data_IF_331881489562
#
_entry.id   IF_331881489562
#
_cell.length_a   1.000
_cell.length_b   1.000
_cell.length_c   1.000
_cell.angle_alpha   90.00
_cell.angle_beta   90.00
_cell.angle_gamma   90.00
#
_symmetry.space_group_name_H-M   'P 1'
#
loop_
_entity.id
_entity.type
_entity.pdbx_description
1 polymer ?
#
# COMPACT_ATOMS: atom_id res chain seq x y z
N UNK A 1 -20.77 19.78 7.08
CA UNK A 1 -20.19 19.05 5.81
C UNK A 1 -20.60 17.22 6.14
N UNK A 2 -21.31 16.78 5.46
CA UNK A 2 -21.69 15.24 5.89
C UNK A 2 -20.37 15.17 5.81
N UNK A 3 -20.19 13.42 7.03
CA UNK A 3 -18.57 12.89 6.91
C UNK A 3 -18.77 11.71 5.62
N UNK A 4 -17.84 11.82 5.13
CA UNK A 4 -17.38 10.84 4.08
C UNK A 4 -17.90 9.01 4.41
N UNK A 5 -18.37 8.93 3.91
CA UNK A 5 -18.48 7.44 3.68
C UNK A 5 -17.57 6.65 3.40
N UNK A 6 -17.03 5.82 3.96
CA UNK A 6 -16.26 4.58 3.31
C UNK A 6 -17.08 3.16 3.04
N UNK A 7 -16.30 2.06 2.41
CA UNK A 7 -16.82 0.96 2.03
C UNK A 7 -15.83 -0.13 1.48
N UNK A 8 -15.80 -0.46 1.86
CA UNK A 8 -14.89 -2.35 0.83
C UNK A 8 -15.74 -3.53 1.15
N UNK A 9 -14.97 -3.94 -0.03
CA UNK A 9 -15.56 -5.71 -0.27
C UNK A 9 -15.18 -6.33 1.09
N UNK A 10 -15.26 -7.37 1.31
CA UNK A 10 -15.27 -8.47 2.46
C UNK A 10 -14.54 -9.67 1.50
N UNK A 11 -14.03 -10.32 2.28
CA UNK A 11 -13.27 -11.74 1.71
C UNK A 11 -14.65 -12.38 0.84
N UNK A 12 -15.46 -12.19 1.68
CA UNK A 12 -17.20 -13.28 1.45
C UNK A 12 -17.85 -12.65 0.30
N UNK A 13 -17.14 -11.74 -0.81
CA UNK A 13 -17.57 -10.63 -1.34
C UNK A 13 -18.48 -9.79 -0.78
N UNK A 14 -19.48 -9.92 0.12
CA UNK A 14 -20.00 -8.46 0.86
C UNK A 14 -19.32 -7.57 0.64
N UNK A 15 -20.65 -6.10 0.79
CA UNK A 15 -20.14 -4.92 0.92
C UNK A 15 -20.56 -4.05 2.24
N UNK A 16 -19.19 -4.18 3.13
CA UNK A 16 -19.48 -3.45 4.43
C UNK A 16 -19.19 -1.60 4.13
N UNK A 17 -19.97 -0.67 4.49
CA UNK A 17 -19.83 0.59 4.14
C UNK A 17 -20.31 1.63 5.96
N UNK A 18 -19.67 2.16 6.00
CA UNK A 18 -19.93 2.78 7.30
C UNK A 18 -19.81 4.55 7.03
N UNK A 19 -20.66 4.93 7.72
CA UNK A 19 -20.69 6.62 7.14
C UNK A 19 -21.22 7.71 9.02
N UNK A 20 -20.47 8.23 9.35
CA UNK A 20 -21.28 9.31 10.59
C UNK A 20 -21.97 10.20 9.89
N UNK A 21 -22.74 10.08 10.56
CA UNK A 21 -24.33 10.63 10.60
C UNK A 21 -24.22 11.89 11.27
N UNK A 22 -23.47 11.95 12.47
CA UNK A 22 -23.27 13.62 13.61
C UNK A 22 -21.71 13.23 13.65
N UNK A 23 -21.34 14.00 14.21
CA UNK A 23 -20.19 13.75 15.37
C UNK A 23 -20.28 12.76 16.51
N UNK A 24 -21.48 12.43 17.04
CA UNK A 24 -21.38 11.70 17.36
C UNK A 24 -22.38 10.03 17.54
N UNK A 25 -23.02 10.03 16.19
CA UNK A 25 -23.29 8.57 15.37
C UNK A 25 -23.22 8.57 14.43
N UNK A 26 -23.10 7.51 14.20
CA UNK A 26 -23.28 6.68 12.89
C UNK A 26 -23.80 5.26 12.24
N UNK A 27 -23.27 4.84 11.07
CA UNK A 27 -24.22 3.62 10.99
C UNK A 27 -23.30 2.51 10.12
N UNK A 28 -23.49 1.47 10.42
CA UNK A 28 -22.48 0.27 9.62
C UNK A 28 -22.92 -0.66 8.82
N UNK A 29 -23.28 -0.69 7.93
CA UNK A 29 -24.26 -1.27 6.79
C UNK A 29 -23.38 -2.53 5.60
N UNK A 30 -23.80 -3.98 6.15
CA UNK A 30 -23.59 -4.81 4.92
C UNK A 30 -24.13 -5.50 4.03
N UNK A 31 -23.90 -5.47 3.29
CA UNK A 31 -25.20 -5.03 1.96
C UNK A 31 -25.99 -4.42 2.04
N UNK A 32 -27.50 -4.98 1.49
CA UNK A 32 -28.59 -4.54 2.09
C UNK A 32 -29.23 -4.96 3.28
N UNK A 33 -28.53 -5.11 4.46
CA UNK A 33 -29.12 -5.25 5.11
C UNK A 33 -29.64 -3.93 6.04
N UNK A 34 -30.47 -4.22 7.44
CA UNK A 34 -30.51 -3.13 7.93
C UNK A 34 -28.89 -2.30 8.42
N UNK A 35 -29.68 -1.21 8.80
CA UNK A 35 -28.08 -0.42 9.28
C UNK A 35 -27.83 -0.99 10.77
N UNK A 36 -26.58 -0.38 11.33
CA UNK A 36 -26.52 -1.08 12.66
C UNK A 36 -25.27 0.46 13.07
N UNK A 37 -26.50 0.67 14.18
CA UNK A 37 -26.27 1.92 14.26
C UNK A 37 -25.25 2.05 15.65
N UNK A 38 -24.41 3.26 15.39
CA UNK A 38 -23.17 3.13 16.51
C UNK A 38 -23.39 4.70 17.03
N UNK A 39 -22.37 5.02 18.37
CA UNK A 39 -22.73 5.81 19.47
C UNK A 39 -21.36 6.60 19.42
N UNK A 40 -20.75 7.81 19.85
CA UNK A 40 -19.56 7.94 20.26
C UNK A 40 -19.48 8.73 21.45
N UNK A 41 -19.36 7.64 22.18
CA UNK A 41 -19.12 8.01 23.83
C UNK A 41 -17.80 8.31 24.59
N UNK A 42 -17.28 9.10 25.15
CA UNK A 42 -16.04 9.14 26.05
C UNK A 42 -14.98 8.75 24.68
N UNK A 43 -15.08 9.17 23.83
CA UNK A 43 -14.27 8.51 22.72
C UNK A 43 -14.05 6.67 22.45
N UNK A 44 -14.73 6.73 22.25
CA UNK A 44 -15.18 5.16 22.02
C UNK A 44 -16.95 5.29 21.44
N UNK A 45 -16.41 4.11 20.20
CA UNK A 45 -17.45 3.86 19.24
C UNK A 45 -18.03 2.70 20.06
N UNK A 46 -19.77 3.05 20.49
CA UNK A 46 -20.47 1.86 20.79
C UNK A 46 -21.23 1.79 19.89
N UNK A 47 -21.35 0.44 20.02
CA UNK A 47 -22.07 -0.51 19.28
C UNK A 47 -23.52 -1.05 19.88
N UNK A 48 -24.39 -0.90 20.32
CA UNK A 48 -25.70 -1.77 21.51
C UNK A 48 -26.06 -3.02 21.02
N UNK A 49 -25.82 -3.38 19.72
CA UNK A 49 -26.55 -4.58 19.56
C UNK A 49 -24.90 -4.80 18.01
N UNK A 50 -24.90 -6.07 17.95
CA UNK A 50 -24.58 -6.80 16.42
C UNK A 50 -25.22 -7.79 16.31
N UNK A 51 -25.10 -8.34 14.82
CA UNK A 51 -25.98 -9.71 14.06
C UNK A 51 -25.15 -11.05 14.48
N UNK A 52 -25.77 -11.86 15.26
CA UNK A 52 -25.06 -13.03 15.17
C UNK A 52 -23.80 -12.96 13.70
N UNK A 53 -22.81 -13.92 14.15
CA UNK A 53 -21.77 -14.32 13.63
C UNK A 53 -21.37 -12.93 12.45
N UNK A 54 -21.32 -11.54 13.37
CA UNK A 54 -21.12 -10.61 12.35
C UNK A 54 -19.48 -10.92 12.09
N UNK A 55 -19.24 -10.28 10.62
CA UNK A 55 -17.72 -10.51 10.33
C UNK A 55 -16.79 -9.39 11.15
N UNK A 56 -15.69 -9.92 11.53
CA UNK A 56 -14.93 -8.61 12.52
C UNK A 56 -14.50 -7.46 11.15
N UNK A 57 -13.86 -8.70 10.16
CA UNK A 57 -13.52 -7.12 8.94
C UNK A 57 -14.36 -5.88 8.47
N UNK A 58 -15.96 -6.02 8.77
CA UNK A 58 -16.78 -5.05 8.45
C UNK A 58 -16.43 -3.97 9.51
N UNK A 59 -15.80 -3.91 10.43
CA UNK A 59 -15.46 -2.98 11.06
C UNK A 59 -14.00 -1.72 10.83
N UNK A 60 -13.74 -2.45 9.72
CA UNK A 60 -12.80 -1.66 9.20
C UNK A 60 -13.16 -0.51 8.32
N UNK A 61 -14.26 -0.69 7.63
CA UNK A 61 -15.31 0.36 7.70
C UNK A 61 -15.42 1.78 8.55
N UNK A 62 -15.74 1.21 9.71
CA UNK A 62 -16.09 2.30 10.56
C UNK A 62 -14.62 2.70 11.25
N UNK A 63 -13.49 2.23 11.35
CA UNK A 63 -12.28 2.17 11.42
C UNK A 63 -11.95 3.18 10.35
N UNK A 64 -11.89 2.80 9.28
CA UNK A 64 -11.68 4.02 7.99
C UNK A 64 -12.40 5.16 7.94
N UNK A 65 -13.71 5.21 8.61
CA UNK A 65 -14.60 6.98 8.69
C UNK A 65 -13.45 7.94 9.52
N UNK A 66 -12.99 7.28 10.70
CA UNK A 66 -11.81 8.03 11.68
C UNK A 66 -10.46 7.67 11.12
N UNK A 67 -9.68 6.91 10.57
CA UNK A 67 -8.06 7.06 10.13
C UNK A 67 -7.86 8.01 8.81
N UNK A 68 -8.96 7.39 7.83
CA UNK A 68 -8.78 8.15 6.61
C UNK A 68 -9.13 9.60 6.66
N UNK A 69 -9.55 9.86 7.57
CA UNK A 69 -10.32 11.50 7.43
C UNK A 69 -9.59 12.36 8.57
N UNK A 70 -9.09 11.57 9.52
CA UNK A 70 -8.81 12.20 10.93
C UNK A 70 -7.32 11.97 11.21
N UNK A 71 -6.59 13.13 11.02
CA UNK A 71 -4.72 12.66 10.71
C UNK A 71 -4.17 12.53 12.40
N UNK A 72 -4.86 13.20 13.15
CA UNK A 72 -4.34 13.55 14.69
C UNK A 72 -4.51 12.27 15.57
N UNK A 73 -5.86 10.83 14.76
CA UNK A 73 -6.50 9.61 15.72
C UNK A 73 -5.52 9.22 15.45
N UNK A 74 -4.78 8.43 16.08
CA UNK A 74 -3.92 7.13 16.37
C UNK A 74 -4.23 6.03 17.00
N UNK A 75 -5.11 6.59 17.37
CA UNK A 75 -6.59 5.23 17.64
C UNK A 75 -7.93 5.68 18.29
N UNK A 76 -8.78 4.37 18.00
CA UNK A 76 -9.89 4.07 17.96
C UNK A 76 -10.55 3.11 19.01
N UNK A 77 -11.18 3.12 20.38
CA UNK A 77 -11.61 2.38 20.88
C UNK A 77 -12.94 1.92 20.41
N UNK A 78 -13.32 1.00 20.21
CA UNK A 78 -14.89 -0.05 19.68
C UNK A 78 -15.41 -0.73 21.29
N UNK A 79 -16.41 -0.79 20.95
CA UNK A 79 -17.53 -1.01 22.14
C UNK A 79 -18.61 -1.90 21.64
N UNK A 80 -18.27 -3.41 22.04
CA UNK A 80 -19.38 -4.17 21.12
C UNK A 80 -20.14 -5.15 22.02
N UNK A 81 -21.14 -5.80 22.20
CA UNK A 81 -22.12 -6.64 23.07
C UNK A 81 -21.03 -7.75 23.26
N UNK A 82 -21.22 -8.51 24.53
CA UNK A 82 -20.32 -9.82 24.89
C UNK A 82 -19.90 -10.62 24.06
N UNK A 83 -19.30 -11.01 22.93
CA UNK A 83 -19.02 -12.54 22.32
C UNK A 83 -17.96 -12.81 22.69
N UNK A 84 -17.12 -13.41 23.41
CA UNK A 84 -15.29 -13.75 23.43
C UNK A 84 -14.89 -13.64 21.99
N UNK A 85 -15.23 -15.15 21.16
CA UNK A 85 -15.13 -15.45 19.75
C UNK A 85 -15.35 -14.16 18.66
N UNK A 86 -15.91 -13.58 19.01
CA UNK A 86 -15.86 -12.21 17.69
C UNK A 86 -14.74 -11.61 18.44
N UNK A 87 -14.38 -11.16 19.67
CA UNK A 87 -12.95 -10.23 19.93
C UNK A 87 -11.88 -11.16 19.61
N UNK A 88 -11.68 -12.44 20.18
CA UNK A 88 -10.18 -13.34 19.70
C UNK A 88 -9.85 -13.41 18.28
N UNK A 89 -11.24 -13.34 17.64
CA UNK A 89 -11.33 -13.47 16.04
C UNK A 89 -10.63 -12.29 15.27
N UNK A 90 -11.32 -11.28 16.04
CA UNK A 90 -10.96 -9.84 15.52
C UNK A 90 -9.30 -9.50 15.45
N UNK A 91 -8.69 -9.79 16.72
CA UNK A 91 -7.19 -9.33 17.28
C UNK A 91 -6.76 -10.38 16.18
N UNK A 92 -7.19 -11.80 16.26
CA UNK A 92 -6.30 -12.77 15.04
C UNK A 92 -6.36 -12.29 13.72
N UNK A 93 -7.27 -11.58 13.24
CA UNK A 93 -7.29 -10.95 12.14
C UNK A 93 -6.39 -9.50 11.87
N UNK A 94 -5.99 -9.15 13.02
CA UNK A 94 -5.08 -7.88 12.94
C UNK A 94 -6.32 -6.86 12.79
N UNK A 95 -7.38 -6.89 12.89
CA UNK A 95 -8.10 -5.64 12.76
C UNK A 95 -8.39 -4.50 14.01
N UNK A 96 -7.74 -5.23 15.47
CA UNK A 96 -7.59 -4.84 16.58
C UNK A 96 -6.00 -5.28 16.94
N UNK A 97 -5.41 -4.42 17.80
CA UNK A 97 -4.50 -4.66 18.56
C UNK A 97 -4.66 -5.60 19.85
N UNK A 98 -5.97 -5.15 21.03
CA UNK A 98 -6.18 -6.38 21.88
C UNK A 98 -7.93 -6.16 22.14
N UNK A 99 -8.06 -6.69 23.05
CA UNK A 99 -9.63 -6.69 23.61
C UNK A 99 -9.19 -6.86 25.06
N UNK A 100 -10.36 -6.31 25.46
CA UNK A 100 -10.33 -6.44 27.21
C UNK A 100 -12.38 -6.23 27.94
N UNK A 101 -12.70 -7.02 28.70
CA UNK A 101 -14.14 -6.74 29.55
C UNK A 101 -14.18 -5.91 30.26
N UNK A 102 -15.26 -5.06 29.97
CA UNK A 102 -15.67 -4.13 30.98
C UNK A 102 -16.26 -4.16 32.44
N UNK A 103 -16.41 -3.75 33.23
CA UNK A 103 -17.46 -3.79 33.98
C UNK A 103 -18.73 -4.53 33.91
N UNK A 104 -19.28 -4.22 32.91
CA UNK A 104 -20.79 -4.08 32.37
C UNK A 104 -20.90 -5.29 31.14
N UNK A 105 -19.83 -5.83 31.46
CA UNK A 105 -19.80 -7.23 30.53
C UNK A 105 -19.41 -7.46 28.58
N UNK A 106 -19.45 -6.04 28.64
CA UNK A 106 -19.19 -5.74 27.15
C UNK A 106 -17.65 -5.57 26.58
N UNK A 107 -17.29 -6.04 25.73
CA UNK A 107 -15.82 -5.83 24.94
C UNK A 107 -15.83 -4.42 24.58
N UNK A 108 -14.27 -4.42 24.67
CA UNK A 108 -13.62 -2.92 24.57
C UNK A 108 -12.28 -3.28 23.67
N UNK A 109 -12.17 -3.00 22.85
CA UNK A 109 -11.21 -3.06 21.54
C UNK A 109 -10.42 -1.90 21.00
N UNK A 110 -9.72 -1.83 21.16
CA UNK A 110 -8.44 -1.30 20.62
C UNK A 110 -8.11 -1.29 19.33
N UNK A 111 -8.21 -0.67 18.47
CA UNK A 111 -7.20 -0.08 16.96
C UNK A 111 -6.12 0.36 16.69
N UNK A 112 -5.10 0.92 16.97
CA UNK A 112 -4.00 1.58 16.50
C UNK A 112 -3.99 2.13 15.13
N UNK A 113 -3.71 3.18 14.89
CA UNK A 113 -3.22 4.07 13.44
C UNK A 113 -2.78 3.12 12.84
N UNK A 114 -1.43 2.72 13.64
CA UNK A 114 -0.51 2.02 12.92
C UNK A 114 -1.15 0.24 12.55
N UNK A 115 -1.86 -0.07 13.12
CA UNK A 115 -2.70 -1.29 13.00
C UNK A 115 -3.78 -1.60 12.07
N UNK A 116 -4.61 -0.49 11.43
CA UNK A 116 -5.21 -0.12 10.71
C UNK A 116 -4.89 -0.01 9.23
N UNK A 117 -3.58 1.07 9.23
CA UNK A 117 -2.44 1.07 7.67
C UNK A 117 -1.90 -0.18 7.46
N UNK A 118 -2.42 -1.08 8.36
CA UNK A 118 -1.49 -2.21 8.11
C UNK A 118 -2.26 -3.56 7.03
N UNK A 119 -3.81 -3.19 7.40
CA UNK A 119 -4.72 -3.79 6.94
C UNK A 119 -4.81 -4.30 5.30
N UNK A 120 -4.76 -5.03 4.95
CA UNK A 120 -4.27 -4.80 3.36
C UNK A 120 -5.74 -5.05 2.98
N UNK A 121 -6.97 -5.26 2.99
CA UNK A 121 -8.37 -5.73 2.87
C UNK A 121 -9.03 -4.03 2.04
N UNK A 122 -8.79 -2.99 2.48
CA UNK A 122 -9.68 -1.55 2.22
C UNK A 122 -8.66 -1.52 0.74
N UNK A 123 -7.21 -1.99 0.47
CA UNK A 123 -6.53 -1.47 -0.74
C UNK A 123 -6.03 -2.12 -1.57
N UNK A 124 -5.96 -3.23 -1.16
CA UNK A 124 -5.66 -4.38 -2.50
C UNK A 124 -6.90 -4.47 -3.06
N UNK A 125 -6.17 -4.84 -4.42
CA UNK A 125 -7.65 -5.63 -5.45
C UNK A 125 -7.27 -6.95 -5.67
N UNK A 126 -6.40 -7.71 -5.74
CA UNK A 126 -5.83 -9.26 -5.52
C UNK A 126 -4.87 -9.42 -4.43
N UNK A 127 -5.08 -10.37 -4.26
CA UNK A 127 -4.61 -11.97 -2.99
C UNK A 127 -3.09 -11.30 -2.73
N UNK A 128 -2.66 -10.82 -1.51
CA UNK A 128 -1.88 -10.41 -1.18
C UNK A 128 -0.58 -11.91 -1.59
N UNK A 129 0.71 -11.37 -2.15
CA UNK A 129 1.99 -12.38 -1.97
C UNK A 129 2.29 -13.49 -0.75
N UNK A 130 1.99 -12.53 0.39
CA UNK A 130 2.36 -13.50 1.87
C UNK A 130 1.28 -14.58 1.59
N UNK A 131 0.37 -14.81 1.02
CA UNK A 131 -0.05 -16.79 0.54
C UNK A 131 0.56 -17.92 -0.14
N UNK A 132 1.74 -17.28 -0.69
CA UNK A 132 2.60 -17.99 -1.42
C UNK A 132 3.48 -18.92 -0.45
N UNK A 133 3.46 -20.10 -0.56
CA UNK A 133 4.57 -20.35 0.98
C UNK A 133 5.60 -20.76 0.01
N UNK A 134 6.44 -20.27 1.42
CA UNK A 134 8.06 -19.96 1.07
C UNK A 134 8.26 -21.58 0.57
N UNK A 135 9.04 -21.14 -0.74
CA UNK A 135 9.85 -22.60 -1.88
C UNK A 135 11.07 -21.68 -1.67
N UNK A 136 12.37 -22.21 -1.61
CA UNK A 136 13.77 -21.32 -1.85
C UNK A 136 13.99 -21.83 -3.37
N UNK A 137 14.33 -20.81 -4.37
CA UNK A 137 15.23 -21.40 -5.75
C UNK A 137 16.38 -20.57 -5.83
N UNK A 138 17.14 -20.63 -6.55
CA UNK A 138 18.14 -20.31 -7.29
C UNK A 138 18.68 -19.14 -8.78
N UNK A 139 18.90 -18.12 -8.26
CA UNK A 139 18.85 -17.50 -9.82
C UNK A 139 20.04 -17.09 -9.83
N UNK A 140 21.18 -17.85 -10.36
CA UNK A 140 22.79 -18.06 -10.48
C UNK A 140 22.94 -18.78 -9.41
N UNK A 141 24.32 -18.05 -8.52
CA UNK A 141 24.21 -18.54 -7.21
C UNK A 141 23.22 -17.79 -6.20
N UNK A 142 22.29 -17.16 -6.90
CA UNK A 142 21.52 -16.32 -5.40
C UNK A 142 20.61 -17.49 -4.96
N UNK A 143 20.46 -17.74 -3.51
CA UNK A 143 19.26 -18.26 -2.86
C UNK A 143 18.58 -17.68 -2.78
N UNK A 144 17.17 -17.39 -3.11
CA UNK A 144 15.95 -16.74 -2.25
C UNK A 144 14.57 -17.58 -2.65
N UNK A 145 13.78 -17.00 -2.06
CA UNK A 145 12.22 -17.36 -2.11
C UNK A 145 12.10 -17.70 -3.48
N UNK A 146 10.87 -18.27 -3.80
CA UNK A 146 10.34 -18.03 -5.30
C UNK A 146 9.40 -17.29 -5.49
N UNK A 147 9.75 -16.23 -5.83
CA UNK A 147 8.95 -15.28 -6.59
C UNK A 147 7.43 -15.88 -6.60
N UNK A 148 6.25 -14.72 -5.51
CA UNK A 148 5.14 -15.16 -6.60
C UNK A 148 4.51 -15.10 -7.57
N UNK A 149 3.54 -15.33 -9.06
CA UNK A 149 3.56 -15.02 -10.11
C UNK A 149 2.57 -13.49 -9.80
N UNK A 150 2.75 -12.90 -10.73
CA UNK A 150 2.49 -11.51 -11.00
C UNK A 150 0.97 -11.37 -11.01
N UNK A 151 0.27 -10.59 -10.33
CA UNK A 151 -1.21 -10.41 -10.87
C UNK A 151 -1.21 -9.88 -11.82
N UNK A 152 -2.47 -9.93 -12.89
CA UNK A 152 -3.05 -9.07 -14.07
C UNK A 152 -3.96 -7.71 -13.11
N UNK A 153 -4.25 -6.98 -14.12
CA UNK A 153 -4.98 -5.73 -13.34
C UNK A 153 -4.31 -4.73 -12.91
N UNK A 154 -5.74 -4.41 -11.68
CA UNK A 154 -5.31 -3.47 -10.83
C UNK A 154 -5.39 -3.99 -9.34
N UNK A 155 -4.15 -3.72 -8.76
CA UNK A 155 -3.41 -4.18 -7.58
C UNK A 155 -3.46 -3.66 -6.28
N UNK A 156 -3.82 -2.26 -6.47
CA UNK A 156 -4.15 -1.32 -5.28
C UNK A 156 -5.11 -0.12 -5.63
N UNK A 157 -5.57 0.37 -4.55
CA UNK A 157 -6.60 1.47 -5.15
C UNK A 157 -6.80 2.34 -3.54
N UNK A 158 -6.51 3.95 -3.50
CA UNK A 158 -6.55 4.84 -2.41
C UNK A 158 -7.29 5.68 -2.67
N UNK A 159 -8.37 6.28 -2.00
CA UNK A 159 -8.48 7.62 -2.18
C UNK A 159 -7.26 8.51 -1.47
N UNK A 160 -6.97 9.99 -1.64
CA UNK A 160 -6.39 10.65 -1.20
C UNK A 160 -7.14 11.85 -1.09
N UNK A 161 -7.67 12.64 0.23
CA UNK A 161 -8.49 13.26 0.41
C UNK A 161 -8.47 14.55 -0.01
N UNK A 162 -6.83 14.86 0.49
CA UNK A 162 -6.47 16.72 0.17
C UNK A 162 -6.20 16.49 -1.35
N UNK A 163 -5.91 15.45 -2.40
CA UNK A 163 -6.21 16.05 -3.48
C UNK A 163 -7.23 15.64 -4.31
N UNK A 164 -8.47 15.32 -3.64
CA UNK A 164 -9.86 14.65 -4.25
C UNK A 164 -9.70 14.36 -5.56
N UNK A 165 -8.63 12.99 -5.08
CA UNK A 165 -8.11 11.86 -6.18
C UNK A 165 -8.20 10.81 -5.57
N UNK A 166 -8.09 9.00 -6.96
CA UNK A 166 -8.23 8.08 -6.47
C UNK A 166 -6.69 8.08 -7.06
N UNK A 167 -5.76 7.41 -6.54
CA UNK A 167 -4.59 6.96 -6.62
C UNK A 167 -5.05 5.04 -6.80
N UNK A 168 -4.16 4.68 -7.96
CA UNK A 168 -4.52 3.02 -7.99
C UNK A 168 -2.79 2.38 -8.81
N UNK A 169 -2.34 1.26 -8.66
CA UNK A 169 -1.48 0.80 -9.24
C UNK A 169 -2.22 -0.63 -9.69
N UNK A 170 -1.45 -0.94 -11.00
CA UNK A 170 -2.36 -2.30 -12.21
C UNK A 170 -1.16 -2.43 -13.12
N UNK A 171 -0.76 -3.91 -12.71
CA UNK A 171 -0.07 -4.67 -13.63
C UNK A 171 -0.10 -3.49 -14.91
N UNK A 172 1.14 -3.79 -15.95
CA UNK A 172 1.25 -3.21 -17.25
C UNK A 172 0.38 -3.82 -17.73
N UNK A 173 -0.24 -3.37 -19.22
CA UNK A 173 -0.65 -4.12 -19.73
C UNK A 173 -0.09 -3.91 -21.47
N UNK A 174 0.38 -4.77 -21.73
CA UNK A 174 1.59 -4.81 -23.09
C UNK A 174 0.77 -3.99 -24.45
N UNK A 175 -0.80 -4.15 -24.43
CA UNK A 175 -1.20 -3.87 -25.68
C UNK A 175 -1.82 -2.30 -25.58
N UNK A 176 -2.20 -2.07 -24.36
CA UNK A 176 -3.04 -0.63 -24.16
C UNK A 176 -2.07 -0.09 -23.70
N UNK A 177 -1.18 -0.29 -22.78
CA UNK A 177 -0.07 0.84 -22.19
C UNK A 177 1.09 0.99 -23.17
N UNK A 178 1.52 0.42 -24.45
CA UNK A 178 2.65 0.74 -25.15
C UNK A 178 2.58 1.68 -25.71
N UNK A 179 1.50 2.49 -25.99
CA UNK A 179 2.15 4.06 -26.97
C UNK A 179 2.04 4.92 -25.58
N UNK A 180 1.64 4.64 -24.64
CA UNK A 180 2.14 5.59 -23.16
C UNK A 180 3.45 5.39 -22.57
N UNK A 181 3.77 4.47 -22.42
CA UNK A 181 5.23 3.61 -22.35
C UNK A 181 6.14 4.54 -22.95
N UNK A 182 5.84 4.00 -24.61
CA UNK A 182 6.96 4.25 -25.49
C UNK A 182 7.19 5.89 -25.67
N UNK A 183 5.99 7.05 -25.51
CA UNK A 183 6.32 8.34 -26.03
C UNK A 183 7.01 8.50 -24.11
N UNK A 184 6.69 8.15 -23.13
CA UNK A 184 7.19 8.21 -21.57
C UNK A 184 8.79 7.99 -21.46
N UNK A 185 9.36 6.90 -22.38
CA UNK A 185 10.42 6.38 -22.22
C UNK A 185 11.49 7.47 -22.86
N UNK A 186 10.86 7.70 -24.32
CA UNK A 186 11.30 8.92 -25.15
C UNK A 186 11.37 9.74 -24.78
N UNK A 187 10.80 10.40 -23.24
CA UNK A 187 11.45 11.84 -23.20
C UNK A 187 12.48 12.34 -22.58
N UNK A 188 13.17 13.32 -23.03
CA UNK A 188 14.71 13.55 -23.03
C UNK A 188 14.93 13.56 -21.50
N UNK A 189 13.94 13.89 -20.43
CA UNK A 189 14.79 13.87 -19.26
C UNK A 189 14.65 12.35 -17.99
N UNK A 190 13.89 11.75 -18.97
CA UNK A 190 13.57 10.19 -19.17
C UNK A 190 14.93 9.29 -19.56
N UNK A 191 14.78 9.70 -20.80
CA UNK A 191 15.94 9.27 -21.73
C UNK A 191 17.46 9.48 -20.97
N UNK A 192 17.87 10.43 -19.98
CA UNK A 192 19.25 10.68 -19.15
C UNK A 192 18.60 10.17 -18.22
N UNK A 193 18.29 9.32 -17.47
CA UNK A 193 18.36 8.59 -16.48
C UNK A 193 17.85 7.32 -16.66
N UNK A 194 17.06 6.83 -17.73
CA UNK A 194 16.68 4.93 -17.89
C UNK A 194 17.92 4.34 -18.97
N UNK A 195 17.96 5.14 -19.47
CA UNK A 195 18.92 4.57 -20.87
C UNK A 195 18.16 3.86 -21.79
N UNK A 196 17.05 3.69 -22.06
CA UNK A 196 15.52 3.30 -22.31
C UNK A 196 14.85 4.07 -23.51
N UNK A 197 15.40 4.44 -24.46
CA UNK A 197 14.86 5.01 -25.12
C UNK A 197 14.65 4.26 -26.68
N UNK A 198 13.46 4.11 -27.23
CA UNK A 198 13.88 3.04 -28.44
C UNK A 198 12.27 3.14 -29.14
N UNK A 199 12.07 2.47 -30.16
CA UNK A 199 10.72 2.45 -31.20
C UNK A 199 9.92 1.31 -30.42
N UNK A 200 8.37 1.65 -30.41
CA UNK A 200 7.51 0.98 -29.89
C UNK A 200 7.28 -0.89 -30.13
N UNK A 201 8.59 -1.29 -30.86
CA UNK A 201 8.49 -3.49 -31.20
C UNK A 201 9.76 -3.21 -30.28
N UNK A 202 10.72 -2.31 -29.73
CA UNK A 202 11.84 -2.60 -28.89
C UNK A 202 11.11 -2.61 -27.48
N UNK A 203 10.00 -1.74 -27.30
CA UNK A 203 9.66 -1.35 -26.04
C UNK A 203 8.39 -2.05 -25.53
N UNK A 204 7.93 -3.00 -26.48
CA UNK A 204 6.68 -4.02 -26.65
C UNK A 204 7.84 -5.34 -26.40
N UNK A 205 8.92 -5.37 -26.53
CA UNK A 205 10.34 -6.65 -26.04
C UNK A 205 9.71 -6.44 -24.87
N UNK A 206 10.68 -5.39 -24.02
CA UNK A 206 11.15 -5.25 -23.18
C UNK A 206 9.47 -5.34 -21.82
N UNK A 207 8.52 -4.88 -22.13
CA UNK A 207 7.54 -5.23 -21.33
C UNK A 207 7.17 -6.29 -21.09
N UNK A 208 7.64 -7.63 -22.32
CA UNK A 208 7.21 -8.45 -22.04
C UNK A 208 8.64 -9.36 -21.05
N UNK A 209 9.35 -8.61 -21.14
CA UNK A 209 11.26 -9.42 -20.89
C UNK A 209 10.65 -9.05 -19.10
N UNK A 210 9.95 -7.92 -18.77
CA UNK A 210 9.57 -7.27 -17.80
C UNK A 210 8.49 -8.38 -16.87
N UNK A 211 7.86 -8.13 -17.93
CA UNK A 211 6.34 -9.42 -17.27
C UNK A 211 6.75 -10.88 -17.30
N UNK A 212 7.64 -11.28 -17.64
CA UNK A 212 8.26 -12.50 -17.48
C UNK A 212 9.34 -13.21 -16.51
N UNK A 213 9.96 -11.70 -15.82
CA UNK A 213 10.79 -11.54 -15.25
C UNK A 213 10.41 -11.68 -13.94
N UNK A 214 10.26 -13.30 -12.98
CA UNK A 214 9.82 -12.99 -11.85
C UNK A 214 10.13 -12.04 -10.67
N UNK A 215 10.88 -11.53 -10.82
CA UNK A 215 12.07 -10.19 -9.53
C UNK A 215 11.83 -9.06 -9.96
N UNK A 216 10.53 -8.14 -10.97
CA UNK A 216 10.22 -7.23 -11.50
C UNK A 216 8.81 -7.36 -11.64
N UNK A 217 8.26 -6.28 -10.97
CA UNK A 217 6.45 -6.02 -10.82
C UNK A 217 6.48 -4.90 -11.80
N UNK A 218 6.04 -4.96 -13.34
CA UNK A 218 6.02 -3.82 -14.13
C UNK A 218 4.62 -3.03 -13.28
N UNK A 219 4.35 -1.76 -13.30
CA UNK A 219 3.02 -1.28 -12.74
C UNK A 219 2.92 0.03 -13.45
N UNK A 220 1.60 0.36 -13.39
CA UNK A 220 1.20 1.64 -14.40
C UNK A 220 0.69 2.35 -12.97
N UNK A 221 1.01 3.05 -12.27
CA UNK A 221 0.15 4.60 -11.91
C UNK A 221 -0.85 5.17 -12.08
N UNK A 222 -2.52 5.17 -11.91
CA UNK A 222 -3.23 5.72 -12.43
C UNK A 222 -3.31 7.18 -11.40
N UNK A 223 -4.15 8.08 -11.78
CA UNK A 223 -4.91 9.18 -10.91
C UNK A 223 -6.37 9.46 -11.50
N UNK A 224 -7.20 9.17 -10.93
CA UNK A 224 -8.74 8.86 -11.20
C UNK A 224 -8.43 8.26 -12.76
N UNK A 225 -8.11 6.97 -12.65
CA UNK A 225 -8.34 6.08 -13.44
C UNK A 225 -6.94 6.16 -14.79
N UNK A 226 -6.73 7.39 -14.56
CA UNK A 226 -5.72 8.19 -16.22
C UNK A 226 -4.20 7.72 -16.02
N UNK A 227 -3.39 6.79 -16.54
CA UNK A 227 -2.28 6.51 -16.67
C UNK A 227 -1.20 7.51 -16.23
N UNK A 228 -0.50 7.67 -15.24
CA UNK A 228 0.56 8.88 -15.22
C UNK A 228 2.18 8.42 -15.24
N UNK A 229 2.42 6.74 -15.07
CA UNK A 229 3.93 6.77 -14.75
C UNK A 229 3.92 5.24 -14.84
N UNK A 230 5.26 5.02 -14.65
CA UNK A 230 5.43 3.33 -15.03
C UNK A 230 6.53 3.33 -13.86
N UNK A 231 6.70 2.41 -13.01
CA UNK A 231 7.06 1.69 -12.03
C UNK A 231 7.64 -0.07 -12.40
N UNK A 232 9.05 0.26 -11.68
CA UNK A 232 9.28 -1.38 -11.53
C UNK A 232 9.28 -1.30 -10.17
N UNK A 233 8.58 -2.33 -9.38
CA UNK A 233 8.35 -2.91 -8.01
C UNK A 233 9.47 -3.97 -8.14
N UNK A 234 10.82 -4.17 -7.53
CA UNK A 234 11.72 -5.48 -7.65
C UNK A 234 12.21 -6.14 -6.34
N UNK A 235 12.47 -7.28 -6.43
CA UNK A 235 12.77 -7.70 -5.35
C UNK A 235 14.59 -7.67 -5.35
N UNK A 236 15.11 -6.99 -3.93
CA UNK A 236 16.28 -6.35 -4.00
C UNK A 236 17.83 -7.59 -4.06
N UNK A 237 17.17 -8.90 -3.53
CA UNK A 237 18.18 -10.11 -2.69
C UNK A 237 18.69 -10.31 -4.73
N UNK A 238 17.60 -10.58 -5.70
CA UNK A 238 18.39 -10.98 -6.96
C UNK A 238 18.83 -10.04 -7.62
N UNK A 239 18.76 -8.73 -7.06
CA UNK A 239 19.00 -7.56 -7.80
C UNK A 239 20.57 -6.86 -7.78
N UNK A 240 20.98 -6.60 -9.08
CA UNK A 240 22.47 -5.68 -8.87
C UNK A 240 22.51 -4.91 -7.46
N UNK A 241 21.28 -4.47 -6.97
CA UNK A 241 21.80 -4.04 -5.47
C UNK A 241 22.38 -4.66 -4.75
N UNK A 242 21.99 -6.23 -4.94
CA UNK A 242 22.34 -7.01 -3.19
C UNK A 242 23.63 -7.09 -3.41
N UNK A 243 24.48 -7.09 -3.81
CA UNK A 243 25.80 -7.22 -3.73
C UNK A 243 26.22 -5.91 -2.94
N UNK A 244 25.30 -4.76 -2.88
CA UNK A 244 26.37 -3.66 -1.84
C UNK A 244 25.67 -3.54 -0.42
N UNK A 245 24.93 -4.46 -0.11
CA UNK A 245 24.27 -4.75 1.38
C UNK A 245 23.93 -5.91 1.67
N UNK A 246 23.48 -6.28 3.16
CA UNK A 246 22.70 -7.46 3.10
C UNK A 246 21.74 -7.63 3.30
N UNK A 247 21.33 -8.20 1.96
CA UNK A 247 19.51 -8.09 1.62
C UNK A 247 19.11 -8.96 2.51
N UNK A 248 17.61 -8.86 2.86
CA UNK A 248 17.19 -9.63 3.34
C UNK A 248 16.59 -10.50 1.84
N UNK A 249 15.71 -11.83 2.52
CA UNK A 249 14.49 -12.18 1.53
C UNK A 249 13.51 -11.41 0.42
N UNK A 250 13.10 -10.49 1.18
CA UNK A 250 11.66 -9.66 1.07
C UNK A 250 12.05 -8.46 1.02
N UNK A 251 12.76 -8.03 1.24
CA UNK A 251 13.51 -6.33 0.49
C UNK A 251 12.80 -6.10 -0.76
N UNK A 252 12.33 -5.24 -0.63
CA UNK A 252 11.96 -4.32 -1.83
C UNK A 252 12.51 -3.55 -2.47
N UNK A 253 12.65 -2.94 -3.60
CA UNK A 253 13.52 -1.61 -4.12
C UNK A 253 12.22 -1.17 -5.26
N UNK A 254 12.42 0.15 -6.09
CA UNK A 254 11.29 0.65 -6.84
C UNK A 254 12.34 1.25 -7.55
N UNK A 255 12.01 1.50 -8.93
CA UNK A 255 12.16 2.44 -10.01
C UNK A 255 11.07 3.14 -10.52
N UNK A 256 10.97 4.73 -11.23
CA UNK A 256 9.53 5.20 -11.49
C UNK A 256 10.47 6.21 -12.64
N UNK A 257 9.27 6.22 -13.55
CA UNK A 257 8.93 7.03 -14.44
C UNK A 257 7.84 7.88 -14.62
N UNK A 258 8.31 9.03 -14.46
CA UNK A 258 6.38 10.11 -14.28
C UNK A 258 6.37 10.79 -15.98
N UNK A 259 5.30 9.82 -16.65
CA UNK A 259 5.56 10.31 -18.04
C UNK A 259 4.51 11.88 -18.03
N UNK A 260 3.64 11.91 -17.51
CA UNK A 260 2.88 13.20 -17.47
C UNK A 260 3.08 14.02 -16.15
N UNK A 261 3.38 15.54 -17.16
CA UNK A 261 3.74 16.48 -16.05
C UNK A 261 2.94 16.76 -14.94
N UNK A 262 1.62 17.03 -15.61
CA UNK A 262 0.37 17.27 -14.72
C UNK A 262 0.43 16.73 -13.48
N UNK A 263 1.08 15.26 -13.10
CA UNK A 263 0.96 14.87 -11.89
C UNK A 263 2.47 15.16 -11.25
N UNK A 264 3.31 15.90 -11.75
CA UNK A 264 4.51 16.07 -10.65
C UNK A 264 4.58 17.11 -9.48
N UNK A 265 3.56 18.05 -9.14
CA UNK A 265 3.29 18.94 -7.98
C UNK A 265 3.23 18.01 -6.76
N UNK A 266 4.47 18.65 -5.85
CA UNK A 266 4.66 18.18 -4.78
C UNK A 266 3.56 17.15 -3.57
N UNK A 267 2.13 17.95 -4.38
CA UNK A 267 1.38 17.43 -3.15
C UNK A 267 1.02 15.60 -3.93
N UNK A 268 1.06 15.63 -5.17
CA UNK A 268 0.68 14.28 -6.25
C UNK A 268 1.82 13.45 -5.84
N UNK A 269 2.87 14.36 -5.52
CA UNK A 269 4.12 13.81 -5.83
C UNK A 269 4.81 12.51 -4.21
N UNK A 270 3.91 13.39 -3.06
CA UNK A 270 4.39 12.67 -1.34
C UNK A 270 2.95 11.35 -1.91
N UNK A 271 1.75 11.95 -2.46
CA UNK A 271 0.23 11.29 -2.30
C UNK A 271 0.55 9.62 -3.15
N UNK A 272 1.70 9.67 -4.56
CA UNK A 272 1.32 8.14 -4.98
C UNK A 272 2.74 7.75 -4.58
N UNK A 273 3.74 8.43 -3.81
CA UNK A 273 5.20 7.66 -3.55
C UNK A 273 4.78 7.05 -2.14
N UNK A 274 3.71 7.60 -1.23
CA UNK A 274 3.35 7.07 -0.12
C UNK A 274 2.38 5.76 -0.38
N UNK A 275 1.78 5.83 -1.41
CA UNK A 275 0.82 4.79 -1.82
C UNK A 275 1.86 3.36 -2.51
N UNK A 276 2.93 3.97 -3.47
CA UNK A 276 3.76 2.96 -3.72
C UNK A 276 4.07 1.93 -2.04
N UNK A 277 4.70 3.11 -1.64
CA UNK A 277 5.17 1.88 -0.50
C UNK A 277 4.49 1.16 0.32
N UNK A 278 3.00 1.92 0.71
CA UNK A 278 2.49 1.30 1.36
C UNK A 278 1.98 -0.12 0.50
N UNK A 279 1.63 0.02 -0.88
CA UNK A 279 1.55 -0.92 -1.63
C UNK A 279 2.64 -2.01 -1.45
N UNK A 280 3.88 -1.69 -1.35
CA UNK A 280 5.14 -3.01 -0.89
C UNK A 280 4.93 -3.14 0.31
N UNK A 281 4.46 -2.70 1.05
CA UNK A 281 4.62 -3.08 2.52
C UNK A 281 3.32 -4.04 2.65
N UNK A 282 2.21 -3.78 1.96
CA UNK A 282 0.66 -4.86 2.20
C UNK A 282 1.12 -5.74 1.13
N UNK A 283 1.45 -5.45 0.04
CA UNK A 283 1.63 -6.97 -0.81
C UNK A 283 2.01 -8.14 0.05
N UNK A 284 3.50 -7.66 0.49
CA UNK A 284 3.88 -9.04 1.65
C UNK A 284 4.56 -8.72 2.94
N UNK A 285 4.06 -8.71 3.80
CA UNK A 285 4.23 -8.36 5.04
C UNK A 285 6.03 -8.75 5.73
N UNK A 286 6.18 -9.62 5.07
CA UNK A 286 7.49 -10.25 5.36
C UNK A 286 8.58 -8.94 4.57
N UNK A 287 7.96 -7.93 4.03
CA UNK A 287 8.82 -6.99 3.43
C UNK A 287 9.04 -6.08 4.71
N UNK A 288 10.43 -5.77 5.05
CA UNK A 288 10.45 -5.00 6.44
C UNK A 288 11.28 -3.86 5.93
N UNK A 289 11.45 -3.74 4.44
CA UNK A 289 12.71 -2.53 4.05
C UNK A 289 12.34 -2.29 2.96
N UNK A 290 12.48 -0.94 2.41
CA UNK A 290 12.32 -0.55 1.03
C UNK A 290 13.49 0.19 0.86
N UNK A 291 14.43 -0.10 -0.63
CA UNK A 291 15.73 0.53 -0.67
C UNK A 291 15.49 1.44 -2.03
N UNK A 292 16.08 2.33 -2.24
CA UNK A 292 16.18 3.19 -2.91
C UNK A 292 17.89 3.64 -3.24
N UNK A 293 18.07 3.80 -4.59
CA UNK A 293 19.34 3.82 -4.72
C UNK A 293 19.24 5.52 -5.97
N UNK A 294 18.86 6.58 -5.96
CA UNK A 294 18.92 7.80 -6.21
C UNK A 294 20.35 8.07 -6.65
N UNK A 295 20.83 8.93 -7.53
CA UNK A 295 21.99 9.08 -8.22
C UNK A 295 22.49 9.95 -6.47
N UNK A 296 23.88 10.45 -6.39
CA UNK A 296 24.39 11.15 -5.38
C UNK A 296 24.50 12.35 -5.78
N UNK A 297 23.96 12.79 -7.03
CA UNK A 297 24.08 13.97 -7.41
C UNK A 297 22.68 14.75 -7.35
N UNK A 298 21.92 14.01 -7.29
CA UNK A 298 20.37 14.16 -7.27
C UNK A 298 19.51 14.35 -5.59
N UNK A 299 20.67 15.56 -5.06
CA UNK A 299 20.27 16.02 -4.06
C UNK A 299 18.89 16.31 -3.43
N UNK A 300 17.90 17.03 -4.36
CA UNK A 300 16.14 17.13 -4.10
C UNK A 300 15.95 15.67 -3.93
N UNK A 301 16.21 14.54 -4.56
CA UNK A 301 15.49 13.49 -4.55
C UNK A 301 15.45 13.05 -3.30
N UNK A 302 16.95 12.24 -2.97
CA UNK A 302 17.49 12.23 -1.85
C UNK A 302 16.67 12.94 -0.79
N UNK A 303 16.77 14.46 -0.23
CA UNK A 303 16.22 14.79 0.71
C UNK A 303 14.24 14.73 0.47
N UNK A 304 14.12 14.70 -0.12
CA UNK A 304 12.69 13.90 -0.72
C UNK A 304 12.45 13.19 0.09
N UNK A 305 13.29 11.92 -0.09
CA UNK A 305 12.82 10.60 0.28
C UNK A 305 13.33 10.53 1.77
N UNK A 306 14.61 11.09 2.20
CA UNK A 306 14.78 11.54 4.17
C UNK A 306 13.44 12.25 4.42
N UNK A 307 12.63 12.96 4.10
CA UNK A 307 11.55 13.14 4.74
C UNK A 307 10.65 12.89 4.80
N UNK A 308 10.34 11.69 3.62
CA UNK A 308 9.53 10.46 4.02
C UNK A 308 10.07 9.23 5.00
N UNK A 309 10.93 9.29 5.52
CA UNK A 309 11.10 8.32 6.44
C UNK A 309 12.55 7.11 5.73
N UNK A 310 13.02 7.55 4.14
CA UNK A 310 14.07 6.77 4.33
C UNK A 310 15.80 7.27 5.30
N UNK A 311 16.10 6.30 5.51
CA UNK A 311 17.68 6.61 6.22
C UNK A 311 18.39 6.28 5.36
N UNK A 312 19.88 6.95 5.57
CA UNK A 312 20.82 7.51 4.44
C UNK A 312 21.82 6.24 4.72
N UNK A 313 21.97 4.79 4.56
CA UNK A 313 22.91 3.64 5.25
C UNK A 313 24.35 4.19 4.54
N UNK A 314 24.81 4.05 3.22
CA UNK A 314 26.00 4.22 2.29
C UNK A 314 26.06 5.05 1.26
N UNK A 315 26.94 5.30 0.53
CA UNK A 315 27.25 5.44 -0.98
C UNK A 315 27.77 4.50 -1.42
N UNK A 316 27.36 4.20 -2.64
CA UNK A 316 27.65 2.78 -3.35
C UNK A 316 28.24 3.45 -4.87
N UNK A 317 28.89 2.48 -5.72
CA UNK A 317 29.61 2.73 -6.83
C UNK A 317 28.86 1.33 -7.58
N UNK A 318 28.11 1.81 -8.32
CA UNK A 318 26.95 0.82 -9.51
C UNK A 318 27.94 1.04 -10.88
N UNK A 319 27.45 -0.01 -11.80
CA UNK A 319 28.38 0.34 -13.15
C UNK A 319 28.03 1.71 -13.81
N UNK A 320 27.03 2.19 -14.02
CA UNK A 320 26.32 3.32 -14.57
C UNK A 320 26.14 4.61 -13.80
N UNK A 321 26.45 4.30 -12.00
CA UNK A 321 26.31 6.03 -11.47
C UNK A 321 26.71 5.52 -9.91
N UNK A 322 27.14 6.56 -9.38
CA UNK A 322 27.63 6.44 -7.93
C UNK A 322 26.35 7.31 -7.12
N UNK A 323 25.76 5.81 -6.42
CA UNK A 323 24.34 6.69 -5.91
C UNK A 323 24.47 6.18 -4.18
N UNK A 324 23.69 7.30 -3.43
CA UNK A 324 23.25 7.01 -2.48
C UNK A 324 22.24 5.80 -1.90
N UNK A 325 22.79 4.80 -1.15
CA UNK A 325 21.70 4.22 -0.64
C UNK A 325 20.71 4.44 0.35
N UNK A 326 19.78 4.26 0.17
CA UNK A 326 18.39 4.74 1.38
C UNK A 326 18.02 3.29 2.18
N UNK A 327 17.09 3.44 2.59
CA UNK A 327 16.38 2.24 3.45
C UNK A 327 15.24 3.05 4.32
N UNK A 328 13.99 2.78 4.00
CA UNK A 328 12.82 2.60 4.43
C UNK A 328 12.72 1.51 5.39
N UNK A 329 12.30 1.36 6.67
CA UNK A 329 11.77 0.96 7.28
C UNK A 329 10.07 0.94 7.83
N UNK A 330 9.60 -0.73 7.43
CA UNK A 330 8.34 -1.10 7.82
C UNK A 330 7.85 0.01 8.76
N UNK A 331 8.14 -0.48 10.52
CA UNK A 331 7.99 0.01 11.38
C UNK A 331 7.77 2.05 11.11
N UNK A 332 9.03 2.58 10.18
CA UNK A 332 8.97 4.03 10.69
C UNK A 332 7.99 4.74 9.50
N UNK A 333 7.85 3.63 8.76
CA UNK A 333 6.69 4.34 7.85
C UNK A 333 5.21 4.50 8.38
N UNK A 334 5.27 2.74 9.48
CA UNK A 334 3.59 2.51 9.42
C UNK A 334 3.21 3.88 10.74
N UNK A 335 4.41 4.17 12.08
CA UNK A 335 4.50 5.37 12.60
C UNK A 335 4.24 6.75 12.15
N UNK A 336 5.18 6.85 11.25
CA UNK A 336 5.18 8.70 11.21
C UNK A 336 4.84 9.09 9.91
N UNK A 337 4.55 8.06 8.72
CA UNK A 337 4.43 8.61 7.50
C UNK A 337 3.52 8.18 6.34
N UNK A 338 2.49 7.25 7.19
CA UNK A 338 2.24 6.33 6.25
C UNK A 338 0.91 7.74 6.35
N UNK A 339 0.54 8.69 6.02
CA UNK A 339 -0.25 9.55 5.76
C UNK A 339 -0.43 10.59 6.86
#
# INVERSE_FOLDING_TARGET
>A
MNAPSFSLILADGRKASAQDETPESGSLRLDSSAAIPYREVDNRIVFEQLPPAFPTSAMLAVLATRFCHRKQCNEVNVQVPGDREFAVRAVREGIFDHWQVDDQGRLALRCTRQTFWQQPLPWLREPASVHTAPRYCFSGEKRHPQRPPKPAGEVYRRHLPKLNATFSLRTIDPVKDLAAFNRWMNLEQVAFFWEQTGTPEEHAQYIREMLDDPRVHPLIGCFDDEPFAYFEVYWCKEDRIAPYYDVADYDRGWHVVIGEPKHQGIGKLRGWFRSLMHYMFLDDPRTQRILGEPRIDHTRQIDFLKSQGFGHLKDIQLAHKKAALLRLEREAFFDDHVL
#
